data_IF_157208418768
#
_entry.id   IF_157208418768
#
_cell.length_a   1.000
_cell.length_b   1.000
_cell.length_c   1.000
_cell.angle_alpha   90.00
_cell.angle_beta   90.00
_cell.angle_gamma   90.00
#
_symmetry.space_group_name_H-M   'P 1'
#
loop_
_entity.id
_entity.type
_entity.pdbx_description
1 polymer ?
#
# COMPACT_ATOMS: atom_id res chain seq x y z
N UNK A 1 -14.91 11.76 -14.33
CA UNK A 1 -15.19 10.99 -13.05
C UNK A 1 -14.15 9.86 -12.77
N UNK A 2 -13.76 9.55 -11.58
CA UNK A 2 -12.50 9.38 -10.55
C UNK A 2 -12.88 8.27 -10.65
N UNK A 3 -12.57 7.19 -10.67
CA UNK A 3 -12.21 5.48 -10.58
C UNK A 3 -11.21 4.38 -9.72
N UNK A 4 -11.78 3.54 -8.83
CA UNK A 4 -10.32 3.34 -8.48
C UNK A 4 -10.03 1.83 -9.22
N UNK A 5 -8.61 2.10 -9.80
CA UNK A 5 -7.87 0.97 -10.16
C UNK A 5 -6.80 -0.14 -10.04
N UNK A 6 -7.07 -1.00 -10.11
CA UNK A 6 -5.77 -1.47 -9.80
C UNK A 6 -4.45 -1.49 -10.59
N UNK A 7 -3.24 -1.16 -10.09
CA UNK A 7 -2.09 -1.03 -11.00
C UNK A 7 -0.99 -2.15 -9.95
N UNK A 8 -0.11 -2.40 -11.12
CA UNK A 8 0.72 -3.62 -10.67
C UNK A 8 1.95 -3.02 -10.80
N UNK A 9 2.48 -3.43 -9.32
CA UNK A 9 3.65 -2.85 -9.05
C UNK A 9 5.05 -4.29 -8.49
N UNK A 10 6.20 -3.47 -8.14
CA UNK A 10 6.86 -4.67 -8.10
C UNK A 10 7.38 -5.15 -6.77
N UNK A 11 7.16 -6.29 -6.24
CA UNK A 11 7.20 -6.99 -5.31
C UNK A 11 7.75 -6.02 -4.25
N UNK A 12 7.59 -6.31 -3.36
CA UNK A 12 8.68 -5.47 -2.31
C UNK A 12 8.77 -3.95 -2.52
N UNK A 13 7.97 -3.16 -3.49
CA UNK A 13 7.70 -1.77 -3.92
C UNK A 13 5.95 -1.27 -3.46
N UNK A 14 5.51 -2.33 -3.20
CA UNK A 14 4.02 -1.55 -2.98
C UNK A 14 4.45 -0.49 -1.30
N UNK A 15 4.51 -0.45 -0.78
CA UNK A 15 4.79 0.44 0.12
C UNK A 15 5.39 1.95 -0.36
N UNK A 16 6.56 1.51 -0.81
CA UNK A 16 7.14 2.59 -1.41
C UNK A 16 6.29 3.40 -2.19
N UNK A 17 5.87 3.07 -3.16
CA UNK A 17 4.97 3.37 -4.47
C UNK A 17 3.96 3.89 -4.05
N UNK A 18 3.02 3.51 -2.95
CA UNK A 18 1.71 3.99 -2.24
C UNK A 18 2.43 5.50 -1.58
N UNK A 19 3.70 6.08 -1.18
CA UNK A 19 4.08 7.02 -0.61
C UNK A 19 4.13 7.82 -1.89
N UNK A 20 5.30 7.62 -3.03
CA UNK A 20 5.18 8.47 -3.93
C UNK A 20 4.11 8.97 -4.75
N UNK A 21 3.08 7.77 -4.89
CA UNK A 21 1.42 8.15 -5.29
C UNK A 21 0.83 9.16 -4.58
N UNK A 22 1.25 9.19 -2.95
CA UNK A 22 1.01 10.31 -2.10
C UNK A 22 1.36 11.73 -2.40
N UNK A 23 2.89 11.58 -2.61
CA UNK A 23 3.36 13.06 -2.59
C UNK A 23 3.16 13.48 -3.54
N UNK A 24 2.43 12.99 -5.01
CA UNK A 24 1.73 13.48 -6.15
C UNK A 24 0.26 13.95 -6.18
N UNK A 25 -0.10 13.69 -4.69
CA UNK A 25 -1.25 14.22 -4.73
C UNK A 25 -2.24 13.34 -5.17
N UNK A 26 -1.90 11.87 -5.79
CA UNK A 26 -2.93 10.78 -5.97
C UNK A 26 -3.21 10.23 -4.71
N UNK A 27 -4.86 9.67 -4.71
CA UNK A 27 -5.05 8.81 -3.66
C UNK A 27 -4.94 7.37 -4.03
N UNK A 28 -4.62 6.76 -3.02
CA UNK A 28 -4.17 5.46 -3.35
C UNK A 28 -4.10 4.66 -1.67
N UNK A 29 -4.93 3.11 -2.34
CA UNK A 29 -5.16 2.04 -0.72
C UNK A 29 -3.98 1.14 -1.66
N UNK A 30 -3.52 0.56 -0.28
CA UNK A 30 -2.59 -0.15 -0.64
C UNK A 30 -3.26 -0.88 0.78
N UNK A 31 -4.03 -2.66 0.38
CA UNK A 31 -4.52 -3.19 1.69
C UNK A 31 -3.32 -3.95 2.17
N UNK A 32 -3.15 -3.53 3.55
CA UNK A 32 -2.19 -4.35 4.61
C UNK A 32 -2.96 -4.26 5.76
N UNK A 33 -2.06 -5.65 6.39
CA UNK A 33 -3.05 -6.18 7.37
C UNK A 33 -1.78 -5.64 8.87
N UNK A 34 -2.28 -4.94 9.58
CA UNK A 34 -1.03 -4.93 10.94
C UNK A 34 -1.23 -5.96 11.37
N UNK A 35 -0.07 -6.64 11.98
CA UNK A 35 0.50 -7.34 12.71
C UNK A 35 1.79 -7.15 14.18
N UNK A 36 1.20 -7.45 15.47
CA UNK A 36 1.75 -7.65 16.00
C UNK A 36 2.73 -8.31 16.94
N UNK A 37 4.09 -8.22 16.39
CA UNK A 37 4.77 -9.36 16.99
C UNK A 37 5.96 -8.64 18.38
N UNK A 38 5.72 -9.90 19.26
CA UNK A 38 6.41 -9.77 20.37
C UNK A 38 8.16 -10.25 20.63
N UNK A 39 8.41 -9.71 20.65
CA UNK A 39 9.95 -9.51 20.65
C UNK A 39 10.59 -10.21 22.42
N UNK A 40 11.57 -10.33 22.54
CA UNK A 40 11.93 -11.35 24.15
C UNK A 40 11.65 -10.31 24.87
N UNK A 41 11.52 -8.61 24.69
CA UNK A 41 11.38 -7.58 25.52
C UNK A 41 11.05 -6.53 24.83
N UNK A 42 10.13 -6.44 23.95
CA UNK A 42 9.72 -5.56 22.98
C UNK A 42 8.28 -6.08 21.94
N UNK A 43 7.82 -4.85 21.79
CA UNK A 43 6.42 -5.30 21.05
C UNK A 43 6.64 -4.40 19.83
N UNK A 44 6.45 -4.78 18.34
CA UNK A 44 6.74 -4.17 17.22
C UNK A 44 5.44 -4.57 16.27
N UNK A 45 4.96 -3.39 16.10
CA UNK A 45 3.97 -3.39 14.89
C UNK A 45 4.07 -3.58 13.61
N UNK A 46 3.79 -4.66 12.96
CA UNK A 46 4.37 -4.85 11.56
C UNK A 46 3.09 -4.63 10.36
N UNK A 47 3.36 -4.04 9.53
CA UNK A 47 2.09 -3.99 8.05
C UNK A 47 2.49 -5.07 7.31
N UNK A 48 1.47 -6.22 7.16
CA UNK A 48 1.86 -7.36 6.19
C UNK A 48 1.06 -6.81 5.29
N UNK A 49 1.42 -6.87 3.50
CA UNK A 49 0.69 -6.43 2.58
C UNK A 49 0.26 -7.57 2.37
N UNK A 50 -1.53 -7.56 2.26
CA UNK A 50 -1.79 -8.70 1.85
C UNK A 50 -2.31 -9.16 0.34
N UNK A 51 -2.28 -8.19 -0.29
CA UNK A 51 -2.02 -8.46 -2.03
C UNK A 51 -0.75 -8.06 -2.47
N UNK A 52 -0.21 -8.40 -2.76
CA UNK A 52 1.38 -8.76 -3.46
C UNK A 52 1.44 -7.83 -4.19
N UNK A 53 2.15 -7.46 -5.07
CA UNK A 53 2.16 -6.83 -6.83
C UNK A 53 1.16 -6.24 -6.90
N UNK A 54 0.25 -5.42 -6.50
CA UNK A 54 -1.09 -4.68 -6.78
C UNK A 54 -0.89 -3.42 -5.58
N UNK A 55 -1.68 -2.64 -6.51
CA UNK A 55 -1.87 -1.08 -5.53
C UNK A 55 -3.40 -0.76 -6.22
N UNK A 56 -4.40 -0.30 -5.35
CA UNK A 56 -5.46 0.59 -5.98
C UNK A 56 -4.86 2.14 -5.86
N UNK A 57 -5.75 2.49 -7.13
CA UNK A 57 -5.48 3.94 -7.32
C UNK A 57 -7.31 4.56 -7.72
N UNK A 58 -6.81 5.86 -7.10
CA UNK A 58 -8.07 6.47 -7.07
C UNK A 58 -7.84 7.89 -8.67
N UNK A 59 -8.45 7.36 -9.71
CA UNK A 59 -7.96 8.84 -10.61
C UNK A 59 -9.03 8.57 -11.56
N UNK A 60 -8.85 9.59 -12.49
CA UNK A 60 -9.62 10.04 -13.66
C UNK A 60 -8.93 9.30 -15.09
N UNK A 61 -9.84 8.01 -15.51
CA UNK A 61 -9.26 7.30 -16.26
C UNK A 61 -9.41 8.00 -18.09
N UNK A 62 -9.47 8.90 -18.05
CA UNK A 62 -9.67 9.84 -19.03
C UNK A 62 -8.17 10.30 -19.65
#
# INVERSE_FOLDING_TARGET
>A
MKSWLAAYVRLYHEKKTRDRLTAMGIESFLPVQEEIHQWSDRRKKIERVVIPMMIFVHVDPA
#
